data_IF_816062851226
#
_entry.id   IF_816062851226
#
_cell.length_a   1.000
_cell.length_b   1.000
_cell.length_c   1.000
_cell.angle_alpha   90.00
_cell.angle_beta   90.00
_cell.angle_gamma   90.00
#
_symmetry.space_group_name_H-M   'P 1'
#
loop_
_entity.id
_entity.type
_entity.pdbx_description
1 polymer ?
#
# COMPACT_ATOMS: atom_id res chain seq x y z
N UNK A 1 10.03 -20.46 -17.36
CA UNK A 1 8.80 -20.13 -17.79
C UNK A 1 8.31 -18.55 -16.86
N UNK A 2 8.70 -17.82 -16.69
CA UNK A 2 8.44 -16.36 -15.02
C UNK A 2 7.36 -16.20 -15.56
N UNK A 3 6.22 -16.48 -14.90
CA UNK A 3 4.99 -15.58 -15.41
C UNK A 3 4.83 -14.63 -13.97
N UNK A 4 4.31 -13.42 -14.58
CA UNK A 4 4.31 -12.32 -13.84
C UNK A 4 3.38 -12.85 -12.61
N UNK A 5 3.90 -11.99 -11.69
CA UNK A 5 2.78 -12.34 -9.98
C UNK A 5 1.60 -11.63 -10.32
N UNK A 6 0.49 -12.51 -9.54
CA UNK A 6 -0.75 -11.33 -9.53
C UNK A 6 -1.05 -10.39 -8.93
N UNK A 7 -1.49 -9.55 -9.01
CA UNK A 7 -0.86 -8.13 -8.40
C UNK A 7 -2.45 -7.42 -8.54
N UNK A 8 -2.73 -6.95 -7.51
CA UNK A 8 -4.11 -5.70 -7.07
C UNK A 8 -4.05 -4.91 -8.15
N UNK A 9 -5.07 -4.51 -9.33
CA UNK A 9 -5.20 -3.39 -9.27
C UNK A 9 -6.82 -2.34 -8.75
N UNK A 10 -6.21 -1.29 -8.87
CA UNK A 10 -7.72 -0.21 -8.69
C UNK A 10 -7.54 0.26 -10.07
N UNK A 11 -9.06 0.40 -10.61
CA UNK A 11 -9.68 0.90 -11.32
C UNK A 11 -10.69 1.78 -11.32
N UNK A 12 -10.75 2.84 -12.03
CA UNK A 12 -11.79 4.27 -11.71
C UNK A 12 -12.80 4.10 -13.10
N UNK A 13 -13.51 2.93 -12.36
CA UNK A 13 -15.52 4.29 -14.00
C UNK A 13 -15.21 5.61 -13.94
N UNK A 14 -14.89 6.35 -14.58
CA UNK A 14 -14.50 7.53 -15.09
C UNK A 14 -16.00 8.17 -14.97
N UNK A 15 -17.31 7.74 -13.92
CA UNK A 15 -18.43 8.03 -14.27
C UNK A 15 -18.92 9.03 -12.74
N UNK A 16 -18.39 8.97 -11.94
CA UNK A 16 -18.68 8.90 -10.12
C UNK A 16 -17.80 9.69 -9.83
N UNK A 17 -18.60 11.05 -9.78
CA UNK A 17 -17.74 12.31 -9.49
C UNK A 17 -18.26 12.56 -8.54
N UNK A 18 -18.33 12.17 -6.86
CA UNK A 18 -18.84 13.03 -5.91
C UNK A 18 -19.21 11.78 -4.85
N UNK A 19 -18.94 11.67 -3.46
CA UNK A 19 -18.56 10.89 -2.42
C UNK A 19 -17.98 9.82 -2.68
N UNK A 20 -16.82 9.63 -1.37
CA UNK A 20 -15.69 8.33 -1.60
C UNK A 20 -16.62 6.84 -2.09
N UNK A 21 -16.05 6.92 -3.92
CA UNK A 21 -16.68 5.35 -4.13
C UNK A 21 -16.30 4.41 -3.54
N UNK A 22 -16.54 3.53 -3.61
CA UNK A 22 -15.89 2.24 -2.73
C UNK A 22 -14.73 1.68 -3.60
N UNK A 23 -13.30 1.43 -3.31
CA UNK A 23 -12.26 1.18 -4.35
C UNK A 23 -12.40 -0.18 -4.70
N UNK A 24 -12.77 -0.55 -5.84
CA UNK A 24 -13.11 -1.65 -6.60
C UNK A 24 -11.29 -2.20 -6.56
N UNK A 25 -11.34 -3.15 -5.82
CA UNK A 25 -10.27 -4.08 -5.96
C UNK A 25 -10.38 -5.17 -7.03
N UNK A 26 -9.62 -4.98 -7.90
CA UNK A 26 -9.69 -6.58 -8.97
C UNK A 26 -8.60 -7.25 -8.92
N UNK A 27 -8.12 -8.27 -8.54
CA UNK A 27 -7.16 -8.83 -8.38
C UNK A 27 -6.83 -9.35 -10.35
N UNK A 28 -5.60 -9.00 -10.50
CA UNK A 28 -5.07 -9.80 -11.67
C UNK A 28 -4.16 -10.09 -11.54
N UNK A 29 -4.80 -11.57 -12.46
CA UNK A 29 -4.14 -12.88 -12.43
C UNK A 29 -3.16 -12.80 -14.24
N UNK A 30 -2.03 -14.00 -13.95
CA UNK A 30 -1.56 -14.29 -15.35
C UNK A 30 -2.72 -15.14 -15.96
N UNK A 31 -2.49 -14.92 -17.50
CA UNK A 31 -3.35 -15.35 -18.48
C UNK A 31 -3.71 -16.92 -18.16
N UNK A 32 -2.28 -17.69 -17.72
CA UNK A 32 -2.27 -18.74 -17.74
C UNK A 32 -2.90 -19.39 -16.34
N UNK A 33 -3.26 -18.88 -15.32
CA UNK A 33 -3.98 -19.01 -14.33
C UNK A 33 -5.58 -18.52 -14.14
N UNK A 34 -5.67 -18.10 -15.14
CA UNK A 34 -7.08 -17.76 -15.38
C UNK A 34 -7.71 -18.95 -15.63
N UNK A 35 -8.80 -19.27 -14.77
CA UNK A 35 -9.72 -20.13 -14.57
C UNK A 35 -10.30 -20.33 -15.59
N UNK A 36 -10.42 -21.92 -16.69
CA UNK A 36 -11.03 -22.33 -17.56
C UNK A 36 -12.68 -21.27 -17.60
N UNK A 37 -13.40 -21.88 -18.62
CA UNK A 37 -14.82 -21.27 -19.16
C UNK A 37 -15.90 -21.76 -18.15
N UNK A 38 -15.48 -23.42 -17.72
CA UNK A 38 -16.34 -24.23 -16.81
C UNK A 38 -16.20 -24.03 -15.33
N UNK A 39 -15.78 -22.85 -14.73
CA UNK A 39 -16.00 -22.45 -13.43
C UNK A 39 -17.55 -22.30 -12.97
N UNK A 40 -18.79 -22.29 -13.97
CA UNK A 40 -20.17 -22.08 -13.77
C UNK A 40 -20.49 -23.58 -14.52
N UNK A 41 -19.75 -24.53 -14.25
CA UNK A 41 -20.79 -26.11 -14.19
C UNK A 41 -21.01 -26.16 -12.58
N UNK A 42 -22.24 -25.86 -12.01
CA UNK A 42 -22.39 -25.85 -10.77
C UNK A 42 -24.29 -25.79 -10.35
N UNK A 43 -24.58 -26.50 -9.90
CA UNK A 43 -26.26 -26.15 -9.77
C UNK A 43 -27.13 -24.81 -9.16
N UNK A 44 -26.07 -23.77 -9.32
CA UNK A 44 -26.73 -22.68 -8.82
C UNK A 44 -27.20 -22.07 -9.59
N UNK A 45 -26.95 -21.82 -10.98
CA UNK A 45 -27.35 -20.80 -11.71
C UNK A 45 -28.71 -21.55 -12.41
N UNK A 46 -28.69 -22.78 -12.70
CA UNK A 46 -29.63 -23.94 -12.61
C UNK A 46 -30.95 -23.64 -11.81
N UNK A 47 -30.62 -23.49 -10.56
CA UNK A 47 -31.57 -23.15 -9.78
C UNK A 47 -31.89 -21.78 -9.49
N UNK A 48 -31.60 -21.06 -9.97
CA UNK A 48 -31.82 -19.57 -10.10
C UNK A 48 -32.65 -19.41 -11.47
N UNK A 49 -32.11 -20.19 -12.56
CA UNK A 49 -32.93 -20.16 -13.38
C UNK A 49 -34.89 -20.33 -13.44
N UNK A 50 -34.79 -21.34 -11.86
CA UNK A 50 -36.12 -21.95 -12.02
C UNK A 50 -37.04 -20.82 -10.37
N UNK A 51 -35.71 -20.91 -9.53
CA UNK A 51 -36.89 -19.65 -8.53
C UNK A 51 -36.84 -18.00 -8.92
N UNK A 52 -35.22 -17.66 -9.66
CA UNK A 52 -35.75 -16.40 -9.78
C UNK A 52 -34.88 -15.95 -11.05
N UNK A 53 -35.91 -16.60 -12.48
CA UNK A 53 -35.70 -16.27 -13.70
C UNK A 53 -35.75 -15.05 -14.19
N UNK A 54 -36.35 -13.66 -13.52
CA UNK A 54 -36.08 -12.72 -13.60
C UNK A 54 -34.96 -11.85 -13.39
N UNK A 55 -34.38 -11.92 -12.57
CA UNK A 55 -33.20 -11.46 -11.89
C UNK A 55 -32.12 -12.33 -12.33
N UNK A 56 -32.31 -13.34 -12.88
CA UNK A 56 -30.89 -14.05 -13.62
C UNK A 56 -31.17 -13.62 -15.27
N UNK A 57 -32.13 -13.46 -15.63
CA UNK A 57 -32.19 -12.06 -17.02
C UNK A 57 -31.05 -11.16 -17.31
N UNK A 58 -31.04 -10.07 -15.35
CA UNK A 58 -30.65 -9.10 -15.20
C UNK A 58 -29.23 -9.11 -14.87
N UNK A 59 -28.55 -10.75 -14.21
CA UNK A 59 -27.53 -10.68 -13.85
C UNK A 59 -26.86 -11.32 -14.49
N UNK A 60 -27.28 -12.46 -15.25
CA UNK A 60 -26.67 -13.93 -16.12
C UNK A 60 -25.10 -13.54 -16.55
N UNK A 61 -24.98 -12.42 -17.32
CA UNK A 61 -23.56 -12.10 -17.51
C UNK A 61 -22.50 -11.61 -16.37
N UNK A 62 -22.72 -11.40 -15.14
CA UNK A 62 -22.15 -11.32 -14.10
C UNK A 62 -22.14 -11.92 -12.82
N UNK A 63 -23.14 -12.66 -13.10
CA UNK A 63 -23.24 -14.21 -12.28
C UNK A 63 -21.87 -14.83 -12.45
N UNK A 64 -21.61 -15.24 -13.38
CA UNK A 64 -20.04 -16.46 -13.77
C UNK A 64 -18.62 -15.52 -12.98
N UNK A 65 -18.59 -14.72 -13.49
CA UNK A 65 -17.09 -14.08 -12.70
C UNK A 65 -17.51 -13.82 -11.33
N UNK A 66 -18.84 -13.40 -10.93
CA UNK A 66 -19.02 -13.31 -9.39
C UNK A 66 -18.82 -14.82 -8.41
N UNK A 67 -19.47 -15.76 -9.27
CA UNK A 67 -19.33 -16.66 -8.50
C UNK A 67 -18.08 -17.10 -8.42
N UNK A 68 -17.13 -17.09 -9.40
CA UNK A 68 -15.92 -17.90 -9.44
C UNK A 68 -15.06 -16.36 -8.42
N UNK A 69 -15.14 -15.62 -8.25
CA UNK A 69 -14.49 -14.80 -7.12
C UNK A 69 -14.96 -14.97 -5.79
N UNK A 70 -16.33 -14.89 -5.79
CA UNK A 70 -16.82 -16.13 -4.05
C UNK A 70 -16.08 -17.45 -3.83
N UNK A 71 -16.12 -18.27 -5.30
CA UNK A 71 -15.02 -19.41 -4.80
C UNK A 71 -13.40 -19.16 -4.62
N UNK A 72 -12.72 -18.39 -5.09
CA UNK A 72 -11.43 -17.80 -4.95
C UNK A 72 -11.22 -17.45 -3.61
N UNK A 73 -12.35 -16.81 -3.02
CA UNK A 73 -12.80 -16.25 -1.60
C UNK A 73 -12.73 -17.32 -0.59
N UNK A 74 -13.13 -18.62 -1.22
CA UNK A 74 -13.79 -19.55 -0.55
C UNK A 74 -14.77 -19.49 0.49
N UNK A 75 -15.89 -18.54 -0.09
CA UNK A 75 -17.34 -18.16 -0.10
C UNK A 75 -18.20 -19.49 -0.38
N UNK A 76 -17.62 -19.70 -1.25
CA UNK A 76 -18.08 -21.11 -2.64
C UNK A 76 -17.56 -21.93 -2.47
N UNK A 77 -17.65 -23.27 -1.98
CA UNK A 77 -16.99 -24.45 -2.99
C UNK A 77 -17.84 -25.41 -3.61
N UNK A 78 -17.78 -25.68 -4.42
CA UNK A 78 -18.66 -26.87 -5.66
C UNK A 78 -20.06 -26.17 -5.35
N UNK A 79 -19.99 -24.91 -5.39
CA UNK A 79 -21.85 -24.18 -5.97
C UNK A 79 -22.40 -24.45 -4.48
N UNK A 80 -21.89 -24.69 -3.19
CA UNK A 80 -22.26 -24.50 -1.87
C UNK A 80 -21.76 -23.09 -1.07
N UNK A 81 -22.40 -22.90 -0.04
CA UNK A 81 -21.71 -22.10 0.67
C UNK A 81 -21.22 -22.43 1.78
N UNK A 82 -19.48 -21.91 2.11
CA UNK A 82 -18.68 -22.63 2.45
C UNK A 82 -19.00 -21.92 4.28
N UNK A 83 -18.63 -22.55 5.24
CA UNK A 83 -18.49 -22.18 6.81
C UNK A 83 -18.33 -20.32 6.75
N UNK A 84 -17.57 -19.71 6.30
CA UNK A 84 -17.50 -18.66 5.98
C UNK A 84 -18.30 -17.90 4.97
N UNK A 85 -18.71 -18.32 3.92
CA UNK A 85 -19.86 -17.91 2.94
C UNK A 85 -21.12 -17.45 4.05
N UNK A 86 -21.31 -18.70 5.20
CA UNK A 86 -22.61 -18.43 5.73
C UNK A 86 -22.53 -17.62 6.77
N UNK A 87 -21.21 -17.25 7.18
CA UNK A 87 -21.11 -16.18 8.29
C UNK A 87 -21.13 -14.67 7.90
N UNK A 88 -20.70 -14.64 6.72
CA UNK A 88 -20.61 -13.66 6.06
C UNK A 88 -22.32 -13.14 5.39
N UNK A 89 -23.29 -14.49 4.97
CA UNK A 89 -24.33 -14.21 3.88
C UNK A 89 -25.18 -12.88 5.06
N UNK A 90 -26.12 -12.23 4.55
CA UNK A 90 -26.96 -11.74 5.13
C UNK A 90 -27.92 -12.58 6.20
N UNK A 91 -28.59 -12.62 7.13
CA UNK A 91 -29.21 -13.80 8.04
C UNK A 91 -30.37 -13.82 6.68
N UNK A 92 -31.05 -14.16 6.27
CA UNK A 92 -32.09 -14.40 5.19
C UNK A 92 -33.17 -13.56 6.12
N UNK A 93 -33.52 -12.53 5.41
CA UNK A 93 -34.99 -12.27 5.91
C UNK A 93 -35.77 -12.65 5.95
N UNK A 94 -36.57 -13.48 7.15
CA UNK A 94 -38.04 -14.11 6.97
C UNK A 94 -38.32 -13.72 5.99
N UNK A 95 -39.06 -14.61 4.93
CA UNK A 95 -39.74 -14.42 4.21
C UNK A 95 -40.91 -12.85 4.44
N UNK A 96 -40.67 -11.70 3.85
CA UNK A 96 -41.65 -11.16 4.11
C UNK A 96 -43.14 -10.95 4.41
N UNK A 97 -44.20 -11.46 5.07
CA UNK A 97 -45.32 -11.36 5.16
C UNK A 97 -45.87 -10.23 4.19
N UNK A 98 -45.99 -10.09 2.67
CA UNK A 98 -47.17 -8.80 2.25
C UNK A 98 -47.22 -7.72 2.77
N UNK A 99 -46.24 -6.50 2.93
CA UNK A 99 -45.85 -5.28 3.52
C UNK A 99 -45.07 -4.74 4.45
N UNK A 100 -44.00 -4.31 3.72
CA UNK A 100 -43.14 -3.36 4.49
C UNK A 100 -42.62 -2.95 3.74
N UNK A 101 -41.88 -2.06 3.05
CA UNK A 101 -41.08 -1.54 2.39
C UNK A 101 -39.50 -1.02 2.91
N UNK A 102 -39.65 -1.92 3.56
CA UNK A 102 -37.81 -1.65 4.41
C UNK A 102 -36.64 -1.71 3.23
N UNK A 103 -36.39 -0.29 2.85
CA UNK A 103 -35.08 -0.25 2.07
C UNK A 103 -34.33 -0.31 3.29
N UNK A 104 -33.37 -1.13 3.11
CA UNK A 104 -32.13 -1.26 4.28
C UNK A 104 -31.58 0.22 3.58
N UNK A 105 -31.10 1.13 4.98
CA UNK A 105 -30.66 2.21 5.33
C UNK A 105 -28.88 1.57 4.41
N UNK A 106 -28.46 2.44 4.05
CA UNK A 106 -27.06 2.21 3.46
C UNK A 106 -25.87 2.34 4.40
N UNK A 107 -26.54 2.96 5.62
CA UNK A 107 -25.81 3.13 6.68
C UNK A 107 -25.74 1.91 7.97
N UNK A 108 -26.67 1.26 7.78
CA UNK A 108 -27.11 0.33 8.70
C UNK A 108 -26.43 -1.53 8.28
N UNK A 109 -26.53 -1.61 6.29
CA UNK A 109 -25.99 -2.44 5.81
C UNK A 109 -24.65 -2.57 5.65
N UNK A 110 -23.90 -1.14 5.81
CA UNK A 110 -22.54 -1.25 5.91
C UNK A 110 -22.17 -1.48 7.01
N UNK A 111 -23.13 -1.09 8.24
CA UNK A 111 -22.78 -1.46 10.32
C UNK A 111 -23.39 -3.21 10.18
N UNK A 112 -24.11 -3.69 9.83
CA UNK A 112 -24.23 -5.09 9.85
C UNK A 112 -23.17 -5.64 8.96
N UNK A 113 -22.29 -5.43 7.49
CA UNK A 113 -21.44 -5.99 7.20
C UNK A 113 -19.89 -6.29 8.06
N UNK A 114 -19.85 -4.82 8.65
CA UNK A 114 -18.52 -4.76 9.93
C UNK A 114 -18.73 -6.04 10.63
N UNK A 115 -19.95 -5.86 11.32
CA UNK A 115 -20.07 -6.71 12.77
C UNK A 115 -19.90 -8.34 11.99
N UNK A 116 -20.58 -9.03 10.71
CA UNK A 116 -20.56 -10.10 10.07
C UNK A 116 -18.46 -10.60 9.82
N UNK A 117 -18.07 -9.07 8.87
CA UNK A 117 -16.39 -9.72 8.76
C UNK A 117 -15.94 -9.97 10.73
N UNK A 118 -16.31 -9.30 11.10
CA UNK A 118 -15.72 -8.97 12.31
C UNK A 118 -15.83 -10.47 13.38
N UNK A 119 -17.20 -11.41 13.24
CA UNK A 119 -17.31 -12.35 13.76
C UNK A 119 -16.65 -13.71 12.84
N UNK A 120 -16.69 -13.30 11.43
CA UNK A 120 -16.24 -14.00 10.54
C UNK A 120 -14.44 -14.23 10.82
N UNK A 121 -14.06 -13.19 10.72
CA UNK A 121 -12.70 -13.04 11.24
C UNK A 121 -12.19 -14.14 12.71
N UNK A 122 -13.18 -13.34 13.89
CA UNK A 122 -12.48 -14.33 15.03
C UNK A 122 -12.75 -16.06 14.91
N UNK A 123 -14.27 -16.43 13.92
CA UNK A 123 -13.93 -17.76 13.75
C UNK A 123 -13.13 -18.32 13.02
N UNK A 124 -12.42 -17.29 12.05
CA UNK A 124 -11.03 -17.92 11.04
C UNK A 124 -10.02 -17.88 11.96
N UNK A 125 -9.83 -16.95 12.99
CA UNK A 125 -8.39 -17.09 13.92
C UNK A 125 -8.64 -18.58 15.21
N UNK A 126 -9.90 -18.97 15.35
CA UNK A 126 -10.06 -20.11 16.12
C UNK A 126 -10.08 -21.31 15.29
N UNK A 127 -10.34 -21.40 13.68
CA UNK A 127 -10.13 -22.43 12.87
C UNK A 127 -9.02 -22.40 11.88
N UNK A 128 -7.96 -21.49 12.12
CA UNK A 128 -6.85 -21.43 11.57
C UNK A 128 -5.63 -21.84 12.67
N UNK A 129 -4.85 -22.85 12.09
CA UNK A 129 -3.29 -22.89 12.82
C UNK A 129 -2.74 -21.49 13.29
N UNK A 130 -2.09 -21.60 14.72
CA UNK A 130 -1.82 -20.24 15.36
C UNK A 130 -0.90 -19.75 14.52
N UNK A 131 -0.57 -18.53 14.32
CA UNK A 131 0.36 -17.83 13.80
C UNK A 131 1.71 -17.69 14.11
N UNK A 132 2.93 -17.74 13.44
CA UNK A 132 4.01 -17.80 14.58
C UNK A 132 4.76 -16.41 13.68
N UNK A 133 5.75 -15.74 14.61
CA UNK A 133 6.28 -14.43 14.50
C UNK A 133 8.18 -15.12 13.85
N UNK A 134 8.29 -16.41 14.44
CA UNK A 134 9.85 -16.71 14.35
C UNK A 134 10.14 -17.86 13.24
N UNK A 135 11.25 -17.74 12.81
CA UNK A 135 12.18 -18.07 12.01
C UNK A 135 13.43 -18.28 12.18
N UNK A 136 13.77 -19.24 11.54
CA UNK A 136 15.12 -20.15 11.54
C UNK A 136 16.03 -18.95 10.01
N UNK A 137 17.29 -18.26 10.55
CA UNK A 137 18.27 -17.89 9.30
C UNK A 137 19.15 -19.01 9.15
N UNK A 138 19.23 -19.89 8.03
CA UNK A 138 20.83 -20.32 7.40
C UNK A 138 21.97 -19.75 7.05
N UNK A 139 22.73 -20.54 6.68
CA UNK A 139 23.80 -19.83 6.86
C UNK A 139 23.91 -19.79 5.05
N UNK A 140 23.64 -20.56 4.63
CA UNK A 140 22.87 -20.55 3.21
C UNK A 140 22.31 -19.22 2.44
N UNK A 141 21.96 -17.89 3.35
CA UNK A 141 21.08 -17.01 3.01
C UNK A 141 19.65 -17.38 3.08
N UNK A 142 18.86 -18.24 3.46
CA UNK A 142 17.54 -19.03 3.84
C UNK A 142 17.28 -18.29 4.50
N UNK A 143 15.84 -18.43 4.81
CA UNK A 143 14.95 -18.17 6.46
C UNK A 143 14.18 -18.88 5.83
N UNK A 144 13.91 -19.68 6.90
CA UNK A 144 12.47 -20.85 7.33
C UNK A 144 11.50 -20.10 8.21
N UNK A 145 10.44 -19.93 7.37
CA UNK A 145 9.33 -20.50 9.01
C UNK A 145 9.24 -21.41 9.85
N UNK A 146 9.21 -21.36 10.83
CA UNK A 146 8.34 -22.47 11.72
C UNK A 146 6.90 -23.09 11.97
N UNK A 147 6.33 -21.84 10.85
CA UNK A 147 4.94 -22.45 10.62
C UNK A 147 4.15 -21.38 9.67
N UNK A 148 3.15 -21.14 10.02
CA UNK A 148 2.37 -20.06 9.58
C UNK A 148 2.75 -18.49 10.05
N UNK A 149 3.69 -18.14 9.34
CA UNK A 149 3.97 -16.40 9.53
C UNK A 149 2.70 -15.78 9.35
N UNK A 150 3.25 -14.36 10.77
CA UNK A 150 2.04 -13.96 10.79
C UNK A 150 2.26 -12.91 9.93
N UNK A 151 1.02 -12.04 9.22
CA UNK A 151 1.02 -11.53 8.24
C UNK A 151 2.08 -9.98 7.94
N UNK A 152 2.15 -9.52 8.93
CA UNK A 152 3.07 -8.36 9.19
C UNK A 152 4.56 -8.76 8.99
N UNK A 153 5.00 -10.25 9.05
CA UNK A 153 6.35 -10.75 9.09
C UNK A 153 6.47 -11.36 7.65
N UNK A 154 5.58 -11.75 7.11
CA UNK A 154 5.97 -11.79 6.11
C UNK A 154 5.95 -11.45 5.23
N UNK A 155 5.02 -10.34 5.17
CA UNK A 155 5.12 -8.80 4.25
C UNK A 155 6.53 -8.14 4.63
N UNK A 156 7.21 -8.33 5.50
CA UNK A 156 8.67 -7.86 5.88
C UNK A 156 9.71 -8.44 5.07
N UNK A 157 9.75 -9.52 5.07
CA UNK A 157 10.42 -10.81 4.48
C UNK A 157 10.00 -10.55 2.79
N UNK A 158 9.41 -10.46 2.62
CA UNK A 158 8.56 -10.45 0.84
C UNK A 158 9.87 -9.01 0.39
N UNK A 159 9.50 -7.92 1.43
CA UNK A 159 10.10 -6.59 1.02
C UNK A 159 11.29 -6.94 0.82
N UNK A 160 12.61 -7.69 1.39
CA UNK A 160 13.61 -7.97 1.61
C UNK A 160 14.00 -8.99 1.35
N UNK A 161 13.51 -10.25 0.81
CA UNK A 161 14.02 -11.73 0.65
C UNK A 161 13.28 -11.66 -0.89
N UNK A 162 13.58 -12.80 -1.33
CA UNK A 162 12.86 -13.95 -2.53
C UNK A 162 12.07 -15.30 -1.85
N UNK A 163 10.52 -14.85 -2.19
CA UNK A 163 10.07 -16.04 -1.38
C UNK A 163 10.16 -17.39 -2.29
N UNK A 164 10.63 -18.54 -2.34
CA UNK A 164 10.64 -19.54 -3.27
C UNK A 164 9.41 -20.56 -3.13
N UNK A 165 9.07 -20.39 -1.79
CA UNK A 165 8.37 -22.04 -1.62
C UNK A 165 6.89 -21.12 -1.43
N UNK A 166 5.97 -22.62 -1.95
CA UNK A 166 4.57 -21.80 -2.10
C UNK A 166 3.81 -23.04 -1.03
N UNK A 167 4.59 -24.08 -0.63
CA UNK A 167 4.32 -25.25 -0.08
C UNK A 167 4.07 -25.13 1.41
N UNK A 168 3.91 -25.64 2.29
CA UNK A 168 3.32 -25.98 3.92
C UNK A 168 4.45 -24.42 5.28
N UNK A 169 5.76 -24.70 4.28
CA UNK A 169 6.34 -24.03 5.39
C UNK A 169 6.83 -22.97 4.17
N UNK A 170 6.85 -21.56 4.35
CA UNK A 170 7.32 -20.47 3.24
C UNK A 170 8.91 -20.65 3.94
N UNK A 171 9.48 -20.42 2.61
CA UNK A 171 10.87 -19.90 2.80
C UNK A 171 11.52 -18.94 2.07
N UNK A 172 12.24 -18.30 2.47
CA UNK A 172 12.93 -17.00 1.89
C UNK A 172 14.17 -17.03 1.59
N UNK A 173 14.72 -16.81 0.14
CA UNK A 173 16.26 -16.90 -0.16
C UNK A 173 16.68 -15.10 -0.04
N UNK A 174 17.75 -14.57 0.94
CA UNK A 174 18.21 -13.35 1.01
C UNK A 174 19.28 -13.42 -0.54
N UNK A 175 19.11 -12.41 -0.93
CA UNK A 175 20.17 -11.93 -2.30
C UNK A 175 20.32 -10.28 -2.29
N UNK A 176 21.66 -10.25 -2.63
CA UNK A 176 22.23 -8.98 -2.97
C UNK A 176 20.68 -8.04 -3.83
N UNK A 177 20.30 -8.64 -4.72
CA UNK A 177 18.87 -8.00 -5.75
C UNK A 177 17.58 -7.61 -4.66
N UNK A 178 17.41 -8.93 -3.94
CA UNK A 178 16.40 -8.28 -2.80
C UNK A 178 16.22 -7.32 -1.83
N UNK A 179 17.96 -7.97 -1.15
CA UNK A 179 17.95 -6.84 -0.52
C UNK A 179 17.86 -5.15 -0.88
N UNK A 180 18.82 -4.88 -2.43
CA UNK A 180 18.59 -3.72 -3.21
C UNK A 180 16.91 -3.58 -3.21
N UNK A 181 16.26 -3.96 -3.58
CA UNK A 181 14.72 -3.75 -3.36
C UNK A 181 14.14 -2.73 -2.37
N UNK A 182 14.33 -4.18 -0.98
CA UNK A 182 14.09 -3.33 0.37
C UNK A 182 14.52 -1.79 0.40
N UNK A 183 15.80 -1.88 0.07
CA UNK A 183 16.43 -0.46 0.43
C UNK A 183 16.03 0.50 -0.71
N UNK A 184 15.43 0.22 -1.75
CA UNK A 184 14.86 1.40 -2.43
C UNK A 184 13.57 1.51 -2.29
N UNK A 185 13.00 0.56 -1.33
CA UNK A 185 11.65 0.38 -0.57
C UNK A 185 11.50 1.76 0.76
N UNK A 186 13.06 1.95 0.94
CA UNK A 186 12.78 2.79 2.49
C UNK A 186 13.27 1.85 3.28
N UNK A 187 13.76 0.66 3.48
CA UNK A 187 14.36 0.00 4.22
C UNK A 187 15.71 0.18 4.38
N UNK A 188 16.30 0.64 5.68
CA UNK A 188 17.97 0.69 6.50
C UNK A 188 18.27 -0.39 6.74
N UNK A 189 19.79 -0.54 6.64
CA UNK A 189 20.72 -1.94 6.79
C UNK A 189 19.97 -2.47 8.28
N UNK A 190 20.42 -0.98 8.64
CA UNK A 190 20.07 -1.19 10.94
C UNK A 190 18.63 -1.76 10.84
N UNK A 191 17.87 -1.40 9.69
CA UNK A 191 16.14 -2.00 10.45
C UNK A 191 15.82 -2.74 10.00
N UNK A 192 16.29 -3.40 8.85
CA UNK A 192 16.99 -5.20 8.73
C UNK A 192 17.47 -5.77 9.30
N UNK A 193 18.42 -5.57 9.80
CA UNK A 193 19.35 -6.28 11.23
C UNK A 193 17.71 -6.19 12.57
N UNK A 194 17.46 -4.85 12.75
CA UNK A 194 16.39 -5.31 14.00
C UNK A 194 15.33 -5.98 13.77
N UNK A 195 15.00 -5.99 12.20
CA UNK A 195 13.85 -6.82 12.14
C UNK A 195 13.61 -8.58 12.12
N UNK A 196 15.79 -8.96 11.60
CA UNK A 196 15.88 -9.90 11.61
C UNK A 196 15.86 -10.32 13.28
N UNK A 197 16.85 -9.77 14.37
CA UNK A 197 17.02 -10.32 15.45
C UNK A 197 15.45 -10.22 16.00
N UNK A 198 14.87 -9.57 15.88
CA UNK A 198 13.60 -9.54 16.92
C UNK A 198 12.25 -10.77 16.30
N UNK A 199 12.96 -11.71 14.90
CA UNK A 199 11.97 -12.94 14.55
C UNK A 199 12.93 -13.75 14.43
N UNK A 200 14.14 -13.50 14.67
CA UNK A 200 15.13 -15.22 14.09
C UNK A 200 15.19 -15.82 15.80
N UNK A 201 15.38 -17.05 15.29
CA UNK A 201 15.56 -18.09 16.63
C UNK A 201 17.29 -18.19 16.93
N UNK A 202 18.05 -17.56 15.78
CA UNK A 202 18.97 -18.19 16.28
C UNK A 202 19.68 -16.90 15.50
N UNK A 203 20.96 -16.28 15.86
CA UNK A 203 21.93 -15.39 15.89
C UNK A 203 21.95 -15.21 13.96
N UNK A 204 21.88 -13.81 13.72
CA UNK A 204 21.99 -13.90 12.45
C UNK A 204 23.32 -14.23 11.48
N UNK A 205 23.54 -15.40 11.00
CA UNK A 205 24.67 -15.56 10.36
C UNK A 205 25.50 -14.20 9.74
N UNK A 206 26.69 -14.13 10.06
CA UNK A 206 27.72 -13.15 9.48
C UNK A 206 27.66 -13.13 8.07
N UNK A 207 27.39 -13.72 6.90
CA UNK A 207 27.20 -13.62 5.67
C UNK A 207 26.43 -13.09 5.64
N UNK A 208 24.77 -13.12 6.29
CA UNK A 208 23.72 -12.11 5.58
C UNK A 208 24.04 -10.88 6.23
N UNK A 209 24.64 -10.31 7.31
CA UNK A 209 25.19 -9.51 7.84
C UNK A 209 25.81 -8.82 7.28
N UNK A 210 27.05 -9.19 6.66
CA UNK A 210 27.76 -8.66 5.52
C UNK A 210 27.18 -8.54 4.16
N UNK A 211 25.89 -9.21 3.67
CA UNK A 211 25.37 -9.06 2.58
C UNK A 211 24.53 -7.55 2.70
N UNK A 212 24.10 -7.86 3.71
CA UNK A 212 23.25 -6.57 4.17
C UNK A 212 24.19 -4.80 4.21
N UNK A 213 24.98 -4.87 4.52
CA UNK A 213 26.00 -3.77 5.16
C UNK A 213 26.57 -3.60 3.30
N UNK A 214 26.85 -4.55 2.31
CA UNK A 214 27.45 -4.66 1.05
C UNK A 214 25.82 -4.01 0.32
N UNK A 215 25.00 -4.50 0.60
CA UNK A 215 23.31 -4.17 -0.33
C UNK A 215 23.69 -2.49 -0.15
N UNK A 216 23.71 -2.42 1.28
CA UNK A 216 23.05 -0.65 1.96
C UNK A 216 24.05 0.04 1.25
N UNK A 217 25.48 -0.11 1.40
CA UNK A 217 26.74 0.62 0.59
C UNK A 217 26.78 0.86 -0.69
N UNK A 218 26.61 -0.24 -1.67
CA UNK A 218 26.44 -0.36 -3.06
C UNK A 218 25.18 0.63 -3.84
N UNK A 219 24.30 1.10 -2.74
CA UNK A 219 22.93 1.44 -3.11
C UNK A 219 23.38 2.85 -3.47
N UNK A 220 23.61 3.25 -4.82
CA UNK A 220 23.76 4.54 -5.18
C UNK A 220 22.35 5.33 -6.08
N UNK A 221 21.22 5.28 -5.40
CA UNK A 221 20.03 5.72 -5.13
C UNK A 221 19.89 6.80 -5.16
N UNK A 222 18.74 7.88 -5.96
CA UNK A 222 18.23 9.62 -5.34
C UNK A 222 16.95 8.98 -4.71
N UNK A 223 16.90 9.56 -3.38
CA UNK A 223 15.68 9.51 -3.05
C UNK A 223 14.77 10.38 -3.43
N UNK A 224 13.84 10.64 -4.01
CA UNK A 224 12.80 11.42 -4.13
C UNK A 224 11.69 11.46 -3.20
N UNK A 225 11.55 12.74 -2.37
CA UNK A 225 10.20 13.44 -1.66
C UNK A 225 9.74 14.46 -2.41
N UNK A 226 7.80 14.33 -1.97
CA UNK A 226 7.31 16.05 -2.36
C UNK A 226 8.04 16.62 -0.82
N UNK A 227 7.99 17.91 -1.29
CA UNK A 227 8.19 19.07 -0.01
C UNK A 227 7.23 20.00 -1.03
N UNK A 228 6.50 20.78 -0.12
CA UNK A 228 5.39 21.46 -0.95
C UNK A 228 5.94 22.95 -0.03
N UNK A 229 6.72 23.20 1.10
CA UNK A 229 7.33 24.17 1.53
C UNK A 229 8.61 24.00 2.47
N UNK A 230 9.47 25.19 2.32
CA UNK A 230 10.64 24.82 2.99
C UNK A 230 10.77 26.29 4.09
N UNK A 231 11.64 26.03 4.97
CA UNK A 231 12.07 27.02 5.93
C UNK A 231 13.59 26.87 6.13
N UNK A 232 14.75 28.40 6.56
CA UNK A 232 15.50 28.35 7.08
C UNK A 232 15.59 28.74 8.01
N UNK A 233 16.40 27.79 9.28
CA UNK A 233 16.85 28.43 10.38
C UNK A 233 17.97 27.70 10.79
N UNK A 234 19.06 28.96 10.87
CA UNK A 234 20.80 29.29 10.69
C UNK A 234 20.82 28.39 12.15
N UNK A 235 20.35 28.63 13.61
CA UNK A 235 20.49 28.75 14.55
C UNK A 235 20.47 26.82 14.94
N UNK A 236 21.07 26.06 15.77
CA UNK A 236 20.89 24.54 15.68
C UNK A 236 19.40 24.65 16.89
N UNK A 237 20.03 25.24 18.25
CA UNK A 237 19.04 25.01 18.93
C UNK A 237 17.68 25.42 19.06
N UNK A 238 17.19 26.30 18.15
CA UNK A 238 16.00 26.88 16.97
C UNK A 238 15.61 25.90 16.32
N UNK A 239 16.15 25.45 15.83
CA UNK A 239 15.90 24.49 14.89
C UNK A 239 15.48 23.13 15.67
N UNK A 240 16.09 22.57 17.00
CA UNK A 240 15.63 21.84 17.57
C UNK A 240 14.39 21.86 18.32
N UNK A 241 13.99 23.06 18.63
CA UNK A 241 13.06 23.62 19.57
C UNK A 241 11.69 23.14 18.17
N UNK A 242 12.12 23.95 16.86
CA UNK A 242 10.97 23.83 16.00
C UNK A 242 10.76 22.59 15.81
N UNK A 243 11.24 21.63 15.37
CA UNK A 243 10.99 19.82 15.41
C UNK A 243 10.40 19.37 16.82
N UNK A 244 10.44 19.57 17.89
CA UNK A 244 10.17 19.11 19.00
C UNK A 244 8.76 19.80 19.46
N UNK A 245 8.80 21.24 19.06
CA UNK A 245 7.52 21.85 19.03
C UNK A 245 6.03 21.23 18.35
N UNK A 246 5.05 20.50 19.58
CA UNK A 246 3.60 19.61 19.41
C UNK A 246 2.80 20.24 17.45
N UNK A 247 2.86 21.50 17.55
CA UNK A 247 2.07 22.03 16.63
C UNK A 247 2.72 21.52 14.86
N UNK A 248 3.92 21.85 15.36
CA UNK A 248 4.75 22.22 14.14
C UNK A 248 5.59 20.24 13.66
N UNK A 249 5.25 19.76 14.35
CA UNK A 249 5.57 18.15 14.67
C UNK A 249 4.08 17.81 13.73
N UNK A 250 2.65 18.18 13.78
CA UNK A 250 1.64 17.91 13.29
C UNK A 250 1.80 17.93 12.03
N UNK A 251 2.48 18.99 11.03
CA UNK A 251 2.74 19.21 10.00
C UNK A 251 4.01 18.67 8.86
N UNK A 252 4.53 17.72 10.32
CA UNK A 252 5.66 16.34 9.48
C UNK A 252 6.87 17.41 8.90
N UNK A 253 7.25 18.16 9.39
CA UNK A 253 8.41 18.78 9.93
C UNK A 253 9.66 18.33 9.93
N UNK A 254 10.70 18.29 8.46
CA UNK A 254 11.72 17.11 8.60
C UNK A 254 12.73 18.37 8.76
N UNK A 255 14.18 17.76 8.58
CA UNK A 255 15.45 18.37 8.58
C UNK A 255 15.85 17.80 6.85
N UNK A 256 16.15 18.83 6.28
CA UNK A 256 16.75 18.70 4.68
C UNK A 256 18.11 18.61 4.92
N UNK A 257 18.50 19.62 5.27
CA UNK A 257 20.05 19.77 5.27
C UNK A 257 20.19 20.70 7.20
N UNK A 258 21.67 21.18 7.48
CA UNK A 258 22.28 21.35 8.25
C UNK A 258 21.27 22.58 8.87
N UNK A 259 20.56 23.48 7.74
CA UNK A 259 20.01 24.70 8.31
C UNK A 259 18.73 24.25 7.48
N UNK A 260 17.78 23.98 6.53
CA UNK A 260 17.03 23.60 5.46
C UNK A 260 15.77 22.67 6.28
N UNK A 261 15.22 22.82 6.88
CA UNK A 261 13.52 22.25 7.13
C UNK A 261 12.47 22.29 6.22
N UNK A 262 12.17 21.12 5.73
CA UNK A 262 11.03 20.77 4.60
C UNK A 262 9.90 20.54 5.39
N UNK A 263 8.87 20.60 4.95
CA UNK A 263 7.16 19.80 5.42
C UNK A 263 6.27 20.10 3.56
N UNK A 264 5.37 18.71 3.84
CA UNK A 264 4.46 18.19 3.00
C UNK A 264 3.16 19.41 2.92
N UNK A 265 3.57 20.39 3.81
CA UNK A 265 2.09 21.31 3.63
C UNK A 265 2.46 22.80 2.49
N UNK A 266 1.72 23.25 2.50
CA UNK A 266 1.85 24.81 1.86
C UNK A 266 2.07 25.60 2.70
N UNK A 267 3.02 26.80 1.85
CA UNK A 267 3.47 28.12 2.64
C UNK A 267 2.83 28.60 3.56
N UNK A 268 1.29 29.05 3.13
CA UNK A 268 0.41 29.78 4.32
C UNK A 268 0.47 29.12 5.88
N UNK A 269 -0.35 27.30 5.07
CA UNK A 269 -0.78 27.00 6.14
C UNK A 269 0.81 27.00 6.86
N UNK A 270 1.81 26.64 7.12
CA UNK A 270 3.25 26.93 7.76
C UNK A 270 3.18 27.86 8.39
N UNK A 271 3.13 29.20 7.61
CA UNK A 271 3.17 30.60 8.14
C UNK A 271 2.21 30.91 9.31
N UNK A 272 1.12 30.29 9.04
CA UNK A 272 0.20 30.52 10.00
C UNK A 272 0.43 29.83 11.63
N UNK A 273 1.26 28.29 11.39
CA UNK A 273 1.43 27.40 12.56
C UNK A 273 2.58 28.30 13.25
N UNK A 274 3.68 28.88 12.17
CA UNK A 274 4.53 29.24 13.14
C UNK A 274 4.31 30.45 13.52
N UNK A 275 3.28 31.33 13.61
CA UNK A 275 2.65 32.57 13.81
C UNK A 275 2.09 31.90 15.19
N UNK A 276 1.11 31.12 15.41
CA UNK A 276 0.87 29.90 16.46
C UNK A 276 1.83 29.91 17.64
N UNK A 277 2.77 29.56 17.35
CA UNK A 277 3.91 28.62 17.89
C UNK A 277 4.76 30.06 18.38
N UNK A 278 4.32 31.09 18.02
CA UNK A 278 5.37 32.64 18.38
C UNK A 278 6.40 32.90 18.07
N UNK A 279 6.68 32.40 16.37
CA UNK A 279 7.61 32.45 15.69
C UNK A 279 7.37 33.55 14.71
N UNK A 280 8.05 34.04 14.40
CA UNK A 280 8.35 35.31 13.67
C UNK A 280 8.77 34.57 11.97
N UNK A 281 7.89 34.72 10.97
CA UNK A 281 8.32 34.20 9.30
C UNK A 281 8.42 35.27 8.55
N UNK A 282 9.73 35.23 7.84
CA UNK A 282 10.13 36.46 7.21
C UNK A 282 9.61 35.62 5.81
N UNK A 283 8.76 36.07 4.95
CA UNK A 283 8.41 35.24 3.26
C UNK A 283 9.86 35.88 2.45
N UNK A 284 10.85 35.30 1.46
CA UNK A 284 11.75 35.77 0.85
C UNK A 284 10.47 36.32 -0.60
N UNK A 285 11.92 37.63 -0.88
CA UNK A 285 11.02 38.44 -1.88
C UNK A 285 10.97 37.53 -3.13
N UNK A 286 9.87 37.50 -3.52
CA UNK A 286 9.05 36.52 -4.66
C UNK A 286 10.04 36.85 -6.11
N UNK A 287 11.08 36.24 -6.69
CA UNK A 287 11.32 36.45 -7.54
C UNK A 287 10.01 36.49 -8.71
N UNK A 288 10.20 36.85 -9.89
CA UNK A 288 9.70 36.49 -11.15
C UNK A 288 8.56 35.32 -11.03
N UNK A 289 6.89 35.70 -10.89
CA UNK A 289 6.52 34.01 -10.68
C UNK A 289 6.62 33.36 -12.12
N UNK A 290 7.15 32.11 -12.05
CA UNK A 290 7.10 30.96 -12.92
C UNK A 290 5.65 30.88 -13.01
N UNK A 291 5.17 30.10 -13.80
CA UNK A 291 4.11 29.82 -13.92
C UNK A 291 4.16 28.03 -13.87
N UNK A 292 3.15 27.65 -12.71
CA UNK A 292 3.54 26.15 -12.68
C UNK A 292 3.37 26.05 -13.49
N UNK A 293 3.92 24.46 -13.52
CA UNK A 293 3.68 23.91 -15.42
C UNK A 293 2.96 22.99 -14.45
N UNK A 294 1.62 23.22 -15.78
CA UNK A 294 0.61 22.45 -15.97
C UNK A 294 0.95 21.17 -16.08
N UNK A 295 0.62 20.35 -15.38
CA UNK A 295 0.45 18.60 -15.49
C UNK A 295 -0.45 17.77 -16.36
N UNK A 296 -0.79 19.11 -17.34
CA UNK A 296 -1.55 18.68 -18.75
C UNK A 296 -0.72 18.44 -19.64
N UNK A 297 0.45 18.82 -19.80
CA UNK A 297 1.24 18.65 -21.31
C UNK A 297 1.72 17.46 -21.01
N UNK A 298 0.97 16.29 -21.82
CA UNK A 298 0.60 14.86 -22.44
C UNK A 298 2.21 15.47 -23.23
N UNK A 299 3.31 14.60 -22.69
CA UNK A 299 4.69 14.32 -23.58
C UNK A 299 4.07 13.97 -24.98
N UNK A 300 4.35 14.55 -26.02
CA UNK A 300 4.20 14.22 -27.58
C UNK A 300 5.30 13.36 -27.21
N UNK A 301 4.93 11.90 -27.45
CA UNK A 301 5.49 10.92 -28.17
C UNK A 301 6.63 10.93 -29.62
N UNK A 302 7.95 12.07 -29.69
CA UNK A 302 8.93 11.12 -31.09
C UNK A 302 8.95 12.67 -31.87
N UNK A 303 10.36 13.17 -31.67
CA UNK A 303 10.49 13.40 -33.38
C UNK A 303 11.18 14.40 -33.16
N UNK A 304 12.30 15.41 -32.82
CA UNK A 304 12.71 16.43 -34.07
C UNK A 304 13.40 17.32 -32.99
N UNK A 305 15.02 17.74 -33.26
CA UNK A 305 15.73 18.51 -33.75
C UNK A 305 15.62 19.68 -32.60
N UNK A 306 16.33 19.73 -31.44
CA UNK A 306 17.16 21.17 -30.83
C UNK A 306 16.52 22.16 -30.63
N UNK A 307 16.73 22.41 -29.16
CA UNK A 307 16.81 23.57 -28.40
C UNK A 307 17.08 23.55 -27.29
N UNK A 308 17.90 24.19 -26.94
CA UNK A 308 18.74 24.29 -26.02
C UNK A 308 17.54 25.12 -24.37
N UNK A 309 17.16 23.84 -24.09
CA UNK A 309 16.69 23.85 -22.62
C UNK A 309 17.24 23.88 -21.22
N UNK A 310 18.39 24.69 -20.54
CA UNK A 310 19.43 24.52 -19.65
C UNK A 310 17.81 24.59 -18.20
N UNK A 311 17.90 23.21 -17.84
CA UNK A 311 17.20 23.02 -16.64
C UNK A 311 17.78 23.34 -15.43
N UNK A 312 17.39 24.42 -14.74
CA UNK A 312 18.17 24.79 -13.58
C UNK A 312 17.73 23.51 -12.41
N UNK A 313 18.06 22.63 -11.86
CA UNK A 313 17.68 22.51 -10.20
C UNK A 313 17.15 22.96 -9.36
N UNK A 314 16.47 22.86 -8.87
CA UNK A 314 15.82 23.15 -7.24
C UNK A 314 16.28 23.70 -6.45
N UNK A 315 18.11 22.96 -6.15
CA UNK A 315 18.78 23.24 -5.01
C UNK A 315 19.29 24.46 -5.48
N UNK A 316 19.93 24.48 -6.78
CA UNK A 316 20.58 25.86 -7.51
C UNK A 316 19.89 26.87 -7.05
N UNK A 317 18.29 27.04 -6.94
CA UNK A 317 17.65 28.17 -6.53
C UNK A 317 17.42 28.33 -4.96
N UNK A 318 17.75 27.27 -4.74
CA UNK A 318 17.88 27.36 -2.36
C UNK A 318 19.33 28.04 -2.69
N UNK A 319 20.46 27.50 -3.31
CA UNK A 319 21.68 28.25 -3.30
C UNK A 319 22.16 29.48 -3.62
N UNK A 320 21.23 29.64 -5.00
CA UNK A 320 21.27 31.12 -5.59
C UNK A 320 20.56 32.54 -4.26
N UNK A 321 19.63 31.59 -3.42
CA UNK A 321 19.01 32.20 -2.63
C UNK A 321 19.97 33.06 -1.16
N UNK A 322 20.92 31.71 -1.09
CA UNK A 322 21.61 31.79 -0.32
C UNK A 322 23.03 32.77 -0.50
N UNK A 323 23.68 32.50 -1.20
CA UNK A 323 24.67 33.51 -2.09
C UNK A 323 24.12 34.91 -2.54
N UNK A 324 22.93 35.26 -2.22
CA UNK A 324 22.10 36.32 -2.60
C UNK A 324 22.32 37.52 -1.13
N UNK A 325 22.42 37.19 -0.45
CA UNK A 325 22.39 37.62 1.18
C UNK A 325 23.96 38.31 1.80
N UNK A 326 25.37 38.32 0.89
CA UNK A 326 25.81 39.33 1.28
C UNK A 326 25.55 40.90 1.48
#
# INVERSE_FOLDING_TARGET
LLGTPPRWGRSWPSTWAGSAAPALYHLQLPDDQEPGPEALTGTLPDRMTWDRPVLLARVGQVLPPMVREAERLGLLAMGTLTEVGRLLAPETPAVPGRGEDHRPDAGSASTGLAERLARTADHLAEALPPQVDQIHVQSDLTAVAVGALAPEVSAGLEAIAQKETRGGVPTFRFTAASLRRGISAGWTAERIREFLAAHSLAEIPSSLATLIDDAARTWQGVTIGAASSWLIERDPARRATLLQHPILRSLGLRELTTEVLVCDVDAERLARALAEAGVESRRPIAGPRRRPCDDTDRFPSGGGAGRDRRGLDPAAVALAAVAGAD
#
